data_IF_218306413108
#
_entry.id   IF_218306413108
#
_cell.length_a   1.000
_cell.length_b   1.000
_cell.length_c   1.000
_cell.angle_alpha   90.00
_cell.angle_beta   90.00
_cell.angle_gamma   90.00
#
_symmetry.space_group_name_H-M   'P 1'
#
loop_
_entity.id
_entity.type
_entity.pdbx_description
1 polymer ?
#
# COMPACT_ATOMS: atom_id res chain seq x y z
N UNK A 1 14.20 -42.67 -4.60
CA UNK A 1 14.74 -41.36 -4.34
C UNK A 1 13.90 -41.04 -5.28
N UNK A 2 13.95 -39.60 -4.53
CA UNK A 2 13.10 -38.43 -5.01
C UNK A 2 13.98 -37.74 -6.59
N UNK A 3 12.88 -37.40 -7.47
CA UNK A 3 13.63 -37.16 -8.90
C UNK A 3 14.26 -35.80 -7.96
N UNK A 4 15.40 -35.20 -9.04
CA UNK A 4 16.32 -34.03 -8.78
C UNK A 4 15.89 -32.66 -8.54
N UNK A 5 14.69 -32.99 -9.77
CA UNK A 5 13.90 -31.93 -10.34
C UNK A 5 12.29 -31.94 -9.58
N UNK A 6 11.75 -30.86 -9.32
CA UNK A 6 10.22 -30.22 -9.57
C UNK A 6 9.66 -29.72 -10.98
N UNK A 7 8.58 -30.66 -11.18
CA UNK A 7 8.28 -30.01 -12.59
C UNK A 7 7.11 -28.93 -11.96
N UNK A 8 6.68 -27.45 -12.19
CA UNK A 8 5.53 -27.50 -11.81
C UNK A 8 5.13 -26.59 -13.38
N UNK A 9 3.85 -27.62 -12.96
CA UNK A 9 2.82 -26.76 -14.24
C UNK A 9 1.89 -25.72 -14.12
N UNK A 10 1.85 -24.77 -15.19
CA UNK A 10 0.86 -24.08 -14.67
C UNK A 10 0.14 -24.08 -15.94
N UNK A 11 -1.33 -24.20 -15.41
CA UNK A 11 -2.39 -24.15 -16.16
C UNK A 11 -3.78 -23.08 -15.92
N UNK A 12 -4.41 -22.73 -17.07
CA UNK A 12 -5.06 -21.17 -17.74
C UNK A 12 -6.00 -21.90 -16.15
N UNK A 13 -6.62 -22.96 -16.28
CA UNK A 13 -8.15 -23.30 -15.84
C UNK A 13 -7.74 -24.88 -15.24
N UNK A 14 -8.74 -25.02 -14.01
CA UNK A 14 -8.52 -26.36 -13.20
C UNK A 14 -8.67 -27.76 -14.21
N UNK A 15 -9.49 -27.66 -15.13
CA UNK A 15 -10.34 -28.70 -16.25
C UNK A 15 -9.04 -28.64 -17.12
N UNK A 16 -8.12 -28.05 -17.28
CA UNK A 16 -7.01 -28.19 -19.36
C UNK A 16 -6.09 -29.70 -18.22
N UNK A 17 -5.96 -30.30 -19.42
CA UNK A 17 -5.23 -31.33 -19.30
C UNK A 17 -3.74 -30.81 -19.89
N UNK A 18 -3.34 -30.12 -20.46
CA UNK A 18 -2.43 -29.80 -20.77
C UNK A 18 -1.88 -28.48 -19.96
N UNK A 19 -0.56 -28.51 -19.25
CA UNK A 19 -0.17 -27.09 -19.03
C UNK A 19 0.37 -25.56 -20.23
N UNK A 20 -0.51 -24.98 -20.17
CA UNK A 20 0.22 -23.50 -20.49
C UNK A 20 1.54 -23.16 -20.67
N UNK A 21 2.38 -23.73 -19.37
CA UNK A 21 3.73 -23.64 -19.10
C UNK A 21 4.02 -24.82 -18.11
N UNK A 22 5.50 -25.37 -18.40
CA UNK A 22 5.76 -26.26 -17.63
C UNK A 22 7.35 -25.53 -17.36
N UNK A 23 7.35 -25.15 -15.53
CA UNK A 23 8.86 -24.37 -14.82
C UNK A 23 9.64 -25.79 -14.33
N UNK A 24 10.92 -26.21 -14.85
CA UNK A 24 11.91 -27.22 -13.56
C UNK A 24 12.48 -26.20 -12.91
N UNK A 25 12.58 -26.67 -11.42
CA UNK A 25 12.57 -25.97 -10.26
C UNK A 25 13.77 -27.50 -9.79
N UNK A 26 14.90 -26.89 -9.62
CA UNK A 26 16.28 -27.97 -8.66
C UNK A 26 16.06 -27.35 -7.73
N UNK A 27 16.10 -29.24 -7.11
CA UNK A 27 15.62 -29.35 -5.62
C UNK A 27 17.14 -28.78 -4.75
N UNK A 28 17.93 -28.79 -5.47
CA UNK A 28 19.20 -27.65 -4.69
C UNK A 28 18.96 -26.29 -3.99
N UNK A 29 18.08 -25.53 -5.22
CA UNK A 29 18.03 -24.04 -5.03
C UNK A 29 16.40 -24.33 -4.85
N UNK A 30 15.89 -24.03 -3.80
CA UNK A 30 14.99 -23.98 -2.59
C UNK A 30 14.08 -22.24 -3.37
N UNK A 31 13.00 -22.54 -3.39
CA UNK A 31 11.94 -21.76 -4.52
C UNK A 31 12.32 -20.50 -2.82
N UNK A 32 12.40 -19.39 -3.27
CA UNK A 32 12.83 -18.38 -2.55
C UNK A 32 11.35 -17.48 -2.40
N UNK A 33 10.58 -17.90 -3.55
CA UNK A 33 9.26 -16.95 -3.77
C UNK A 33 8.26 -17.82 -4.93
N UNK A 34 7.13 -18.28 -5.10
CA UNK A 34 6.35 -18.67 -5.62
C UNK A 34 6.30 -18.12 -7.01
N UNK A 35 6.78 -16.59 -7.26
CA UNK A 35 6.78 -16.33 -8.05
C UNK A 35 8.11 -16.65 -9.17
N UNK A 36 8.92 -17.03 -8.26
CA UNK A 36 10.28 -17.70 -9.40
C UNK A 36 9.52 -18.51 -9.93
N UNK A 37 8.46 -19.48 -9.85
CA UNK A 37 8.38 -20.73 -10.51
C UNK A 37 7.10 -20.05 -11.55
N UNK A 38 7.05 -18.77 -11.31
CA UNK A 38 5.88 -18.10 -12.61
C UNK A 38 6.91 -17.57 -14.14
N UNK A 39 7.95 -17.01 -13.14
CA UNK A 39 8.87 -16.39 -14.42
C UNK A 39 10.62 -17.14 -14.65
N UNK A 40 10.69 -17.03 -16.17
CA UNK A 40 11.85 -18.17 -16.71
C UNK A 40 13.06 -17.35 -15.71
N UNK A 41 14.12 -17.83 -15.60
CA UNK A 41 15.72 -17.46 -15.44
C UNK A 41 15.83 -15.82 -16.08
N UNK A 42 15.61 -16.12 -17.23
CA UNK A 42 15.93 -15.38 -18.20
C UNK A 42 14.78 -13.90 -17.78
N UNK A 43 13.57 -14.15 -17.60
CA UNK A 43 12.95 -13.06 -17.42
C UNK A 43 13.23 -12.50 -15.57
N UNK A 44 13.79 -13.18 -14.65
CA UNK A 44 14.39 -12.93 -13.09
C UNK A 44 15.37 -12.12 -13.67
N UNK A 45 16.19 -12.62 -14.54
CA UNK A 45 17.60 -11.89 -14.64
C UNK A 45 17.32 -10.44 -15.23
N UNK A 46 16.57 -10.49 -15.91
CA UNK A 46 16.45 -9.15 -16.41
C UNK A 46 15.88 -8.24 -15.68
N UNK A 47 14.80 -8.52 -15.24
CA UNK A 47 13.88 -7.55 -14.12
C UNK A 47 15.02 -7.44 -12.95
N UNK A 48 16.02 -8.13 -12.50
CA UNK A 48 16.96 -8.03 -12.08
C UNK A 48 18.14 -6.89 -12.38
N UNK A 49 18.78 -7.09 -13.63
CA UNK A 49 19.78 -6.48 -14.05
C UNK A 49 19.15 -4.69 -14.74
N UNK A 50 17.77 -5.07 -14.89
CA UNK A 50 17.07 -3.29 -15.17
C UNK A 50 16.93 -2.84 -13.75
N UNK A 51 16.69 -3.27 -12.38
CA UNK A 51 16.37 -2.63 -11.67
C UNK A 51 17.64 -1.86 -11.00
N UNK A 52 18.71 -2.60 -10.90
CA UNK A 52 20.32 -2.48 -10.45
C UNK A 52 20.51 -1.45 -10.42
N UNK A 53 20.43 -0.10 -11.16
CA UNK A 53 20.56 1.13 -11.97
C UNK A 53 19.79 2.08 -11.21
N UNK A 54 18.67 1.95 -10.52
CA UNK A 54 17.81 2.63 -9.72
C UNK A 54 17.92 2.93 -8.56
N UNK A 55 17.66 3.50 -7.78
CA UNK A 55 17.49 3.94 -6.22
C UNK A 55 16.18 3.21 -5.62
N UNK A 56 16.40 2.57 -4.62
CA UNK A 56 15.31 1.98 -3.97
C UNK A 56 14.90 2.24 -3.06
N UNK A 57 13.31 2.07 -2.90
CA UNK A 57 12.02 3.35 -2.34
C UNK A 57 12.96 3.36 -0.47
N UNK A 58 13.79 2.45 0.29
CA UNK A 58 14.37 3.04 1.53
C UNK A 58 15.72 3.75 0.99
N UNK A 59 16.44 3.92 -0.11
CA UNK A 59 17.16 4.93 -0.17
C UNK A 59 16.48 6.26 -0.69
N UNK A 60 15.25 6.69 -0.74
CA UNK A 60 15.22 7.74 -1.12
C UNK A 60 14.47 8.46 -0.32
N UNK A 61 14.14 7.68 1.47
CA UNK A 61 13.72 8.32 2.67
C UNK A 61 13.31 7.25 3.36
N UNK A 62 12.93 7.71 4.54
CA UNK A 62 12.55 7.04 5.69
C UNK A 62 10.77 6.63 5.23
N UNK A 63 11.00 5.39 5.41
CA UNK A 63 9.62 4.68 5.57
C UNK A 63 9.42 4.27 6.88
N UNK A 64 7.92 4.19 7.23
CA UNK A 64 7.17 3.74 8.69
C UNK A 64 6.20 3.90 8.46
N UNK A 65 5.62 2.40 9.25
CA UNK A 65 3.74 2.27 9.11
C UNK A 65 3.35 3.57 9.84
N UNK A 66 1.78 3.73 9.46
CA UNK A 66 0.61 4.28 10.39
C UNK A 66 0.72 4.31 11.16
N UNK A 67 -0.15 4.63 11.84
CA UNK A 67 -0.87 4.78 13.18
C UNK A 67 -1.06 3.37 14.03
N UNK A 68 -0.84 2.85 14.93
CA UNK A 68 -1.63 1.19 15.45
C UNK A 68 -1.89 1.56 16.52
N UNK A 69 -3.70 1.49 16.11
CA UNK A 69 -4.23 1.72 17.72
C UNK A 69 -4.37 0.89 18.54
N UNK A 70 -4.95 -0.15 17.98
CA UNK A 70 -5.02 -1.70 19.19
C UNK A 70 -7.41 -1.65 19.09
N UNK A 71 -7.31 -0.63 18.37
CA UNK A 71 -9.14 -0.89 18.04
C UNK A 71 -9.47 0.23 17.17
N UNK A 72 -9.42 0.71 16.11
CA UNK A 72 -9.76 1.52 15.20
C UNK A 72 -10.92 1.77 15.55
N UNK A 73 -11.76 0.74 15.47
CA UNK A 73 -13.44 0.65 16.13
C UNK A 73 -13.59 1.90 17.01
N UNK A 74 -12.35 2.11 17.91
CA UNK A 74 -13.18 2.40 19.41
C UNK A 74 -12.43 4.19 19.28
N UNK A 75 -11.07 4.17 18.78
CA UNK A 75 -10.25 5.57 18.71
C UNK A 75 -10.43 5.87 17.24
N UNK A 76 -11.01 5.53 16.17
CA UNK A 76 -11.00 6.65 14.99
C UNK A 76 -12.04 6.45 15.19
N UNK A 77 -13.41 7.99 15.25
CA UNK A 77 -14.46 8.20 15.52
C UNK A 77 -15.08 9.08 13.71
N UNK A 78 -16.02 9.11 13.94
CA UNK A 78 -17.25 9.73 12.56
C UNK A 78 -17.14 10.84 13.47
N UNK A 79 -17.94 11.89 12.60
CA UNK A 79 -17.59 13.67 12.90
C UNK A 79 -19.45 13.57 13.90
N UNK A 80 -20.07 12.95 14.02
CA UNK A 80 -20.90 13.00 14.76
C UNK A 80 -20.64 12.15 16.47
N UNK A 81 -19.86 11.61 16.19
CA UNK A 81 -19.62 10.72 17.45
C UNK A 81 -18.69 11.78 18.24
N UNK A 82 -17.65 12.16 17.51
CA UNK A 82 -16.77 13.70 18.03
C UNK A 82 -17.18 14.65 18.75
N UNK A 83 -18.49 14.89 18.07
CA UNK A 83 -19.96 16.05 18.55
C UNK A 83 -20.13 15.35 19.67
N UNK A 84 -20.75 14.28 19.69
CA UNK A 84 -21.61 13.58 20.73
C UNK A 84 -20.51 13.29 22.11
N UNK A 85 -19.58 13.20 22.09
CA UNK A 85 -18.34 12.68 23.08
C UNK A 85 -17.69 14.54 23.48
N UNK A 86 -18.07 15.58 22.75
CA UNK A 86 -17.49 16.59 23.01
C UNK A 86 -16.32 17.15 23.00
N UNK A 87 -15.22 16.19 21.99
CA UNK A 87 -13.70 15.94 21.47
C UNK A 87 -13.31 16.52 20.30
N UNK A 88 -13.82 17.41 19.79
CA UNK A 88 -13.11 18.51 18.66
C UNK A 88 -11.98 18.42 19.20
N UNK A 89 -11.41 19.76 19.79
CA UNK A 89 -10.08 19.41 20.13
C UNK A 89 -8.85 18.39 20.26
N UNK A 90 -9.14 17.17 20.52
CA UNK A 90 -8.62 16.52 20.85
C UNK A 90 -8.51 14.91 19.87
N UNK A 91 -8.73 15.38 18.76
CA UNK A 91 -8.56 15.00 17.08
C UNK A 91 -8.09 15.30 16.34
N UNK A 92 -7.23 14.16 15.42
CA UNK A 92 -6.21 14.32 14.02
C UNK A 92 -7.30 13.58 13.09
N UNK A 93 -7.43 13.81 11.67
CA UNK A 93 -7.70 13.25 10.79
C UNK A 93 -6.47 12.40 10.15
N UNK A 94 -7.35 11.31 10.01
CA UNK A 94 -6.86 10.37 9.74
C UNK A 94 -7.77 9.02 8.42
N UNK A 95 -6.82 8.51 7.89
CA UNK A 95 -7.39 7.69 6.73
C UNK A 95 -6.91 6.46 6.49
N UNK A 96 -7.89 5.37 7.48
CA UNK A 96 -7.69 3.78 7.59
C UNK A 96 -7.29 2.99 6.27
N UNK A 97 -7.93 3.36 5.45
CA UNK A 97 -8.24 2.17 4.80
C UNK A 97 -7.74 3.05 3.11
N UNK A 98 -7.34 2.28 1.71
CA UNK A 98 -7.44 3.01 0.71
C UNK A 98 -8.80 2.96 -0.04
N UNK A 99 -9.50 2.20 0.33
CA UNK A 99 -11.38 1.87 0.13
C UNK A 99 -11.86 2.96 0.25
N UNK A 100 -11.70 3.49 1.76
CA UNK A 100 -12.85 5.24 1.85
C UNK A 100 -12.65 6.15 0.64
N UNK A 101 -11.13 5.98 -0.17
CA UNK A 101 -10.73 7.15 -1.09
C UNK A 101 -12.00 6.78 -2.39
N UNK A 102 -13.40 7.11 -2.23
CA UNK A 102 -13.92 6.79 -3.80
C UNK A 102 -13.54 7.59 -5.07
N UNK A 103 -12.62 8.75 -5.16
CA UNK A 103 -12.29 9.30 -5.76
C UNK A 103 -11.08 8.47 -7.19
N UNK A 104 -10.84 8.35 -8.05
CA UNK A 104 -9.71 8.01 -8.72
C UNK A 104 -8.53 9.16 -9.08
N UNK A 105 -8.07 9.19 -7.51
CA UNK A 105 -6.56 9.94 -7.98
C UNK A 105 -5.16 9.50 -7.09
N UNK A 106 -4.62 10.15 -7.12
CA UNK A 106 -3.30 9.37 -6.69
C UNK A 106 -2.97 10.87 -5.64
N UNK A 107 -3.54 11.90 -5.43
CA UNK A 107 -4.04 13.10 -4.30
C UNK A 107 -4.59 13.15 -3.72
N UNK A 108 -4.26 12.93 -2.14
CA UNK A 108 -4.94 12.92 -1.18
C UNK A 108 -5.03 14.81 -0.46
N UNK A 109 -5.82 15.50 -1.14
CA UNK A 109 -6.20 16.59 -0.80
C UNK A 109 -7.20 17.59 0.45
N UNK A 110 -7.69 18.25 0.36
CA UNK A 110 -8.90 18.84 0.57
C UNK A 110 -10.21 18.29 0.37
N UNK A 111 -10.37 18.41 -0.72
CA UNK A 111 -11.45 17.14 -1.56
C UNK A 111 -11.77 16.13 -0.94
N UNK A 112 -10.57 15.13 -1.02
CA UNK A 112 -10.80 14.21 -0.46
C UNK A 112 -11.17 14.07 0.87
N UNK A 113 -10.86 15.06 2.24
CA UNK A 113 -11.14 14.54 3.52
C UNK A 113 -12.71 15.69 3.00
N UNK A 114 -12.93 16.50 2.68
CA UNK A 114 -14.59 16.44 2.58
C UNK A 114 -15.47 15.54 1.87
N UNK A 115 -14.85 14.58 1.16
CA UNK A 115 -15.74 13.74 0.78
C UNK A 115 -16.12 12.62 1.75
N UNK A 116 -14.15 12.28 2.01
CA UNK A 116 -14.77 11.53 3.72
C UNK A 116 -15.63 11.77 4.39
N UNK A 117 -15.93 12.98 5.08
CA UNK A 117 -16.89 13.84 6.15
C UNK A 117 -18.26 13.24 4.91
N UNK A 118 -18.53 13.92 3.93
CA UNK A 118 -19.91 13.57 3.51
C UNK A 118 -20.27 12.01 3.72
N UNK A 119 -19.24 11.13 3.02
CA UNK A 119 -19.53 9.74 3.74
C UNK A 119 -19.76 9.25 5.06
N UNK A 120 -19.77 10.33 5.82
CA UNK A 120 -19.55 9.62 7.16
C UNK A 120 -18.47 8.87 8.03
N UNK A 121 -17.62 8.71 7.13
CA UNK A 121 -16.33 7.66 7.70
C UNK A 121 -15.33 7.91 9.00
N UNK A 122 -15.28 7.15 9.75
CA UNK A 122 -14.85 7.65 10.60
C UNK A 122 -13.22 7.99 10.55
N UNK A 123 -12.83 8.82 10.84
CA UNK A 123 -11.56 9.71 9.99
C UNK A 123 -10.98 10.13 11.38
N UNK A 124 -11.64 10.58 12.54
CA UNK A 124 -11.35 11.02 13.60
C UNK A 124 -10.78 10.51 15.01
N UNK A 125 -9.03 10.31 14.71
CA UNK A 125 -8.21 9.73 15.69
C UNK A 125 -7.75 10.91 16.86
N UNK A 126 -8.64 10.05 18.11
CA UNK A 126 -8.35 10.59 19.18
C UNK A 126 -6.93 10.31 19.68
N UNK A 127 -6.61 11.80 19.58
CA UNK A 127 -5.11 12.06 20.23
C UNK A 127 -5.27 12.70 21.67
N UNK A 128 -4.82 11.47 22.40
CA UNK A 128 -5.44 11.38 24.23
C UNK A 128 -3.85 11.56 24.71
N UNK A 129 -3.09 11.18 24.41
CA UNK A 129 -1.57 10.63 24.94
C UNK A 129 -0.67 11.66 25.44
N UNK A 130 -0.89 12.69 25.46
CA UNK A 130 0.05 13.77 25.90
C UNK A 130 -1.32 14.82 26.63
N UNK A 131 -2.23 14.77 26.81
CA UNK A 131 -3.45 15.69 27.08
C UNK A 131 -3.16 15.60 28.67
N UNK A 132 -3.36 16.56 29.46
CA UNK A 132 -2.85 16.77 30.91
C UNK A 132 -4.08 17.50 31.75
N UNK A 133 -4.78 18.13 30.60
CA UNK A 133 -6.53 18.24 31.48
C UNK A 133 -6.76 17.55 31.53
N UNK A 134 -7.87 18.30 32.58
CA UNK A 134 -9.40 17.05 32.81
C UNK A 134 -10.19 16.92 31.58
N UNK A 135 -10.50 15.85 30.95
CA UNK A 135 -11.48 15.40 29.71
C UNK A 135 -12.75 15.54 29.79
N UNK A 136 -13.42 16.25 28.91
CA UNK A 136 -14.80 16.41 28.67
C UNK A 136 -15.81 15.37 29.48
N UNK A 137 -16.41 15.50 30.17
CA UNK A 137 -17.37 13.98 30.78
C UNK A 137 -18.18 12.96 29.81
N UNK A 138 -18.58 13.78 28.38
CA UNK A 138 -19.31 12.58 27.92
C UNK A 138 -17.79 11.81 27.15
N UNK A 139 -16.51 12.26 26.79
CA UNK A 139 -15.17 11.64 26.36
C UNK A 139 -15.12 10.68 27.44
N UNK A 140 -15.31 10.74 28.57
CA UNK A 140 -14.82 9.93 29.79
C UNK A 140 -15.42 8.37 29.49
N UNK A 141 -17.29 9.05 29.88
CA UNK A 141 -18.14 8.05 29.73
C UNK A 141 -17.83 7.07 28.78
N UNK A 142 -17.16 7.50 27.38
CA UNK A 142 -16.97 6.82 25.92
C UNK A 142 -15.95 6.30 26.68
N UNK A 143 -15.07 6.39 26.79
CA UNK A 143 -13.48 5.53 26.95
C UNK A 143 -13.94 4.79 27.88
N UNK A 144 -14.70 4.78 29.09
CA UNK A 144 -15.29 3.44 30.77
C UNK A 144 -15.76 2.75 29.33
N UNK A 145 -16.52 3.02 28.67
CA UNK A 145 -17.57 2.02 27.72
C UNK A 145 -16.46 1.46 27.18
N UNK A 146 -16.17 2.02 26.08
CA UNK A 146 -15.12 1.59 24.79
C UNK A 146 -13.89 0.72 25.96
N UNK A 147 -13.49 0.95 26.72
CA UNK A 147 -12.32 -0.11 27.20
C UNK A 147 -13.24 -1.46 28.01
N UNK A 148 -14.25 -1.50 27.69
CA UNK A 148 -14.68 -3.11 28.49
C UNK A 148 -15.39 -3.85 26.88
N UNK A 149 -14.93 -2.92 26.49
CA UNK A 149 -15.87 -3.45 25.20
C UNK A 149 -14.98 -4.82 24.42
N UNK A 150 -15.13 -5.85 24.41
CA UNK A 150 -14.26 -6.98 23.11
C UNK A 150 -15.33 -7.33 22.06
N UNK A 151 -14.07 -7.67 20.91
CA UNK A 151 -14.31 -8.05 19.62
C UNK A 151 -15.17 -9.47 19.53
N UNK A 152 -15.25 -9.99 19.84
CA UNK A 152 -16.06 -10.92 20.25
C UNK A 152 -15.49 -11.95 21.86
N UNK A 153 -16.85 -12.85 21.91
CA UNK A 153 -16.79 -13.42 23.39
C UNK A 153 -15.44 -14.22 23.63
N UNK A 154 -14.56 -14.44 22.82
CA UNK A 154 -13.21 -15.00 22.95
C UNK A 154 -11.88 -14.07 23.22
N UNK A 155 -12.46 -12.75 22.81
CA UNK A 155 -11.30 -11.46 22.72
C UNK A 155 -11.32 -10.84 24.23
N UNK A 156 -9.90 -10.55 24.63
CA UNK A 156 -10.35 -9.83 25.89
C UNK A 156 -10.91 -8.36 25.75
N UNK A 157 -11.02 -7.90 26.62
CA UNK A 157 -11.96 -6.30 26.45
C UNK A 157 -10.43 -5.22 26.37
N UNK A 158 -10.99 -4.50 25.51
CA UNK A 158 -10.28 -3.37 24.76
C UNK A 158 -8.97 -2.85 25.48
N UNK A 159 -9.24 -1.89 26.70
CA UNK A 159 -8.39 -1.81 27.88
C UNK A 159 -7.28 -2.87 28.32
N UNK A 160 -7.35 -4.40 28.30
CA UNK A 160 -6.63 -5.59 28.39
C UNK A 160 -6.15 -5.89 26.62
N UNK A 161 -6.06 -5.24 25.41
CA UNK A 161 -5.31 -5.87 24.12
C UNK A 161 -3.91 -4.97 24.52
N UNK A 162 -3.12 -5.97 23.92
CA UNK A 162 -1.89 -6.02 24.29
C UNK A 162 -1.37 -4.68 23.97
N UNK A 163 -1.92 -3.71 22.96
CA UNK A 163 -1.40 -2.49 22.32
C UNK A 163 -1.80 -1.52 23.47
N UNK A 164 -3.24 -1.60 24.14
CA UNK A 164 -3.51 -0.97 24.82
C UNK A 164 -2.82 -0.93 26.64
N UNK A 165 -2.86 -2.23 27.01
CA UNK A 165 -2.63 -2.39 28.42
C UNK A 165 -0.68 -1.48 28.80
N UNK A 166 0.08 -1.48 27.64
CA UNK A 166 1.40 -0.99 27.89
C UNK A 166 1.47 0.40 27.52
N UNK A 167 0.30 1.20 27.71
CA UNK A 167 -0.19 2.89 27.53
C UNK A 167 -0.10 3.07 28.69
N UNK A 168 0.49 4.59 28.81
CA UNK A 168 -0.46 5.34 30.18
C UNK A 168 -0.49 6.47 29.48
N UNK A 169 -1.77 6.80 29.76
CA UNK A 169 -3.01 5.98 29.82
C UNK A 169 -3.23 5.14 28.80
N UNK A 170 -4.18 3.94 28.83
CA UNK A 170 -4.50 3.13 28.04
C UNK A 170 -4.93 3.28 26.77
N UNK A 171 -5.68 4.62 27.01
CA UNK A 171 -6.21 4.76 25.20
C UNK A 171 -5.21 5.91 24.69
N UNK A 172 -3.97 6.02 25.61
CA UNK A 172 -3.05 7.16 24.68
C UNK A 172 -2.55 6.37 23.41
N UNK A 173 -3.06 6.54 22.34
CA UNK A 173 -2.51 6.14 21.11
C UNK A 173 -0.98 7.08 20.62
N UNK A 174 -0.34 6.19 20.06
CA UNK A 174 1.15 7.17 20.14
C UNK A 174 1.00 7.34 18.49
N UNK A 175 1.62 8.90 18.01
CA UNK A 175 1.36 9.65 17.12
C UNK A 175 2.53 9.06 16.46
N UNK A 176 2.46 8.75 15.27
CA UNK A 176 3.52 9.05 14.37
C UNK A 176 3.66 10.08 13.32
N UNK A 177 5.01 10.46 13.14
CA UNK A 177 5.26 11.16 12.10
C UNK A 177 5.06 11.06 10.86
N UNK A 178 4.11 11.76 9.91
CA UNK A 178 3.42 11.94 8.80
C UNK A 178 4.74 11.97 7.38
N UNK A 179 4.16 11.20 6.42
CA UNK A 179 5.15 11.47 5.40
C UNK A 179 4.37 12.20 4.08
N UNK A 180 5.17 12.83 2.99
CA UNK A 180 4.68 13.72 2.05
C UNK A 180 4.03 12.79 0.76
N UNK A 181 4.05 11.12 1.01
CA UNK A 181 3.80 10.25 0.25
C UNK A 181 3.41 9.01 1.55
N UNK A 182 2.24 8.77 0.82
CA UNK A 182 1.31 7.32 1.36
C UNK A 182 1.00 6.42 0.87
N UNK A 183 1.62 5.10 1.03
CA UNK A 183 1.21 3.38 0.23
C UNK A 183 0.45 2.65 0.82
N UNK A 184 -0.22 2.36 0.59
CA UNK A 184 -1.36 1.52 1.30
C UNK A 184 -0.79 -0.06 0.84
N UNK A 185 -0.61 -1.04 1.96
CA UNK A 185 0.63 -2.12 1.75
C UNK A 185 -0.78 -3.31 0.71
N UNK A 186 -1.97 -3.45 1.32
CA UNK A 186 -3.53 -3.58 0.55
C UNK A 186 -3.34 -3.37 -1.20
N UNK A 187 -3.73 -3.83 -1.54
CA UNK A 187 -4.25 -3.37 -3.20
C UNK A 187 -5.05 -4.03 -4.26
N UNK A 188 -5.80 -4.03 -4.57
CA UNK A 188 -6.44 -4.65 -5.79
C UNK A 188 -5.73 -4.86 -7.13
N UNK A 189 -6.27 -4.28 -8.07
CA UNK A 189 -5.41 -4.51 -9.53
C UNK A 189 -4.37 -3.62 -9.87
N UNK A 190 -4.16 -2.49 -9.46
CA UNK A 190 -2.80 -1.35 -9.15
C UNK A 190 -2.26 -0.79 -7.82
N UNK A 191 -0.91 -1.11 -7.20
CA UNK A 191 -0.65 -0.83 -5.82
C UNK A 191 -0.55 0.72 -6.29
N UNK A 192 -0.92 1.68 -5.07
CA UNK A 192 -1.24 3.16 -5.33
C UNK A 192 -0.10 3.91 -4.88
N UNK A 193 0.82 4.88 -5.11
CA UNK A 193 1.28 5.77 -3.91
C UNK A 193 0.03 7.52 -4.05
N UNK A 194 0.06 7.85 -3.33
CA UNK A 194 -0.71 8.68 -2.69
C UNK A 194 0.34 10.08 -2.53
N UNK A 195 0.31 11.32 -3.20
CA UNK A 195 0.81 12.36 -2.73
C UNK A 195 -0.18 12.98 -2.06
N UNK A 196 0.60 12.81 -0.34
CA UNK A 196 -0.27 13.31 0.78
C UNK A 196 -0.37 15.28 0.94
N UNK A 197 -1.19 15.61 0.18
CA UNK A 197 -1.10 17.18 0.34
C UNK A 197 -2.03 17.79 1.30
N UNK A 198 -2.84 17.00 1.91
CA UNK A 198 -3.98 17.42 3.17
C UNK A 198 -2.98 17.25 4.23
N UNK A 199 -1.59 16.06 4.18
CA UNK A 199 -1.01 15.89 5.46
C UNK A 199 -2.19 15.43 6.65
N UNK A 200 -2.40 14.18 6.01
CA UNK A 200 -3.40 13.43 6.90
C UNK A 200 -2.51 11.67 6.98
N UNK A 201 -3.02 11.56 8.40
CA UNK A 201 -2.20 10.48 9.36
C UNK A 201 -2.74 9.13 8.27
N UNK A 202 -2.16 8.30 8.45
CA UNK A 202 -2.83 6.48 8.24
C UNK A 202 -2.66 5.95 9.31
N UNK A 203 -3.38 4.46 9.29
CA UNK A 203 -3.30 3.28 10.49
C UNK A 203 -2.12 2.53 9.61
N UNK A 204 -1.77 1.50 10.46
CA UNK A 204 -1.09 0.59 10.07
C UNK A 204 -1.08 -0.05 8.57
N UNK A 205 -2.38 0.06 8.02
CA UNK A 205 -2.56 -0.11 6.35
C UNK A 205 -2.04 0.54 5.83
N UNK A 206 -1.50 1.60 6.19
CA UNK A 206 -0.26 2.32 5.22
C UNK A 206 0.69 2.76 5.63
N UNK A 207 1.41 2.93 4.73
CA UNK A 207 3.08 3.40 5.14
C UNK A 207 3.31 5.21 4.70
N UNK A 208 3.95 5.42 5.29
CA UNK A 208 4.51 6.94 5.75
C UNK A 208 5.69 7.18 4.97
N UNK A 209 5.73 7.70 3.45
CA UNK A 209 7.43 8.17 2.90
C UNK A 209 7.75 9.57 3.22
N UNK A 210 8.37 9.50 4.15
CA UNK A 210 8.99 11.12 4.29
C UNK A 210 10.58 10.97 3.18
N UNK A 211 10.28 11.84 2.16
CA UNK A 211 11.32 11.78 1.20
C UNK A 211 12.53 12.32 1.42
N UNK A 212 13.62 12.43 1.39
CA UNK A 212 14.61 12.95 1.30
C UNK A 212 14.62 14.85 0.63
N UNK A 213 15.43 15.51 1.12
CA UNK A 213 15.09 16.71 0.31
C UNK A 213 15.34 17.01 -1.05
N UNK A 214 16.32 15.89 -2.06
CA UNK A 214 16.31 15.99 -3.10
C UNK A 214 15.15 14.89 -4.34
N UNK A 215 14.06 14.97 -3.85
CA UNK A 215 13.31 14.35 -3.87
C UNK A 215 11.76 14.88 -4.12
N UNK A 216 11.78 15.17 -5.16
CA UNK A 216 10.48 15.42 -4.99
C UNK A 216 8.99 15.23 -5.24
N UNK A 217 7.97 15.50 -4.18
CA UNK A 217 7.08 14.12 -4.36
C UNK A 217 6.48 13.95 -4.64
N UNK A 218 5.69 14.96 -5.76
CA UNK A 218 5.22 14.62 -6.78
C UNK A 218 5.57 13.87 -8.06
N UNK A 219 6.90 13.94 -8.69
CA UNK A 219 7.57 13.27 -9.19
C UNK A 219 8.01 11.82 -9.01
N UNK A 220 7.63 11.77 -7.52
CA UNK A 220 8.23 10.39 -7.09
C UNK A 220 7.25 9.77 -7.16
N UNK A 221 5.68 9.70 -6.79
CA UNK A 221 4.74 9.17 -7.22
C UNK A 221 4.38 9.22 -8.94
N UNK A 222 4.75 10.08 -9.43
CA UNK A 222 4.86 9.54 -11.45
C UNK A 222 5.34 9.00 -11.39
N UNK A 223 6.95 8.81 -11.06
CA UNK A 223 7.92 7.64 -11.35
C UNK A 223 7.50 6.41 -11.22
N UNK A 224 6.54 6.43 -9.73
CA UNK A 224 6.23 4.66 -9.40
C UNK A 224 5.02 3.91 -10.70
N UNK A 225 4.69 4.78 -11.70
CA UNK A 225 3.95 3.49 -12.40
C UNK A 225 4.29 3.45 -13.66
N UNK A 226 5.29 2.85 -13.41
CA UNK A 226 6.07 2.21 -14.56
C UNK A 226 6.26 0.70 -15.04
N UNK A 227 7.02 -0.18 -15.85
CA UNK A 227 6.62 -1.20 -16.25
C UNK A 227 7.57 -1.92 -14.96
N UNK A 228 8.48 -1.58 -14.98
CA UNK A 228 10.26 -2.26 -14.11
C UNK A 228 9.47 -1.62 -12.50
N UNK A 229 9.56 -1.03 -12.10
CA UNK A 229 8.40 -0.72 -10.71
C UNK A 229 7.26 -1.36 -10.29
N UNK A 230 6.27 -1.32 -11.62
CA UNK A 230 5.25 -2.17 -11.26
C UNK A 230 5.46 -3.77 -11.24
N UNK A 231 6.54 -4.55 -12.43
CA UNK A 231 6.77 -5.27 -12.21
C UNK A 231 7.28 -6.04 -10.68
N UNK A 232 8.02 -5.30 -10.40
CA UNK A 232 9.68 -5.63 -8.70
C UNK A 232 7.85 -5.91 -8.10
N UNK A 233 7.02 -4.74 -7.68
CA UNK A 233 5.62 -4.60 -7.03
C UNK A 233 4.87 -6.15 -6.93
N UNK A 234 5.04 -6.52 -8.11
CA UNK A 234 3.93 -8.02 -8.68
C UNK A 234 4.63 -9.42 -7.91
N UNK A 235 6.49 -9.32 -8.65
CA UNK A 235 7.45 -10.29 -8.23
C UNK A 235 7.27 -10.45 -6.80
N UNK A 236 7.73 -9.34 -5.78
CA UNK A 236 7.88 -9.15 -4.29
C UNK A 236 6.58 -9.09 -3.49
N UNK A 237 5.57 -8.97 -4.31
CA UNK A 237 4.09 -8.89 -3.46
C UNK A 237 3.52 -10.68 -3.14
N UNK A 238 3.00 -10.44 -1.84
CA UNK A 238 2.07 -11.60 -1.23
C UNK A 238 0.89 -11.50 -1.79
N UNK A 239 0.17 -12.94 -2.00
CA UNK A 239 -0.85 -13.02 -2.28
C UNK A 239 -2.28 -14.01 -1.10
N UNK A 240 -3.04 -13.10 -1.18
CA UNK A 240 -4.24 -14.11 -0.49
C UNK A 240 -5.76 -14.44 -1.14
N UNK A 241 -6.03 -15.05 -0.57
CA UNK A 241 -7.28 -15.36 -1.24
C UNK A 241 -8.65 -14.45 -1.89
N UNK A 242 -9.06 -14.31 -2.80
CA UNK A 242 -9.73 -13.25 -3.41
C UNK A 242 -9.29 -12.01 -4.09
N UNK A 243 -7.81 -12.44 -4.45
CA UNK A 243 -6.74 -11.12 -5.47
C UNK A 243 -6.39 -10.14 -4.28
N UNK A 244 -6.30 -10.57 -3.46
CA UNK A 244 -5.92 -9.13 -2.59
C UNK A 244 -4.18 -9.25 -2.44
N UNK A 245 -3.74 -8.52 -2.82
CA UNK A 245 -2.14 -8.22 -2.78
C UNK A 245 -1.45 -7.27 -1.66
N UNK A 246 -0.56 -8.03 -0.88
CA UNK A 246 -0.04 -6.88 0.34
C UNK A 246 1.41 -7.26 -0.19
N UNK A 247 2.19 -5.63 -0.07
CA UNK A 247 3.51 -5.84 -0.28
C UNK A 247 3.90 -5.24 1.53
N UNK A 248 4.55 -5.96 1.96
CA UNK A 248 4.88 -5.73 3.25
C UNK A 248 6.50 -4.61 3.04
N UNK A 249 6.44 -4.08 4.27
CA UNK A 249 7.30 -3.08 4.58
C UNK A 249 8.64 -3.44 4.10
N UNK A 250 9.19 -4.41 4.10
CA UNK A 250 10.30 -5.09 4.04
C UNK A 250 10.29 -5.58 2.39
N UNK A 251 9.63 -5.79 1.75
CA UNK A 251 9.29 -5.90 -0.13
C UNK A 251 9.17 -4.46 -0.27
N UNK A 252 8.07 -3.89 0.07
CA UNK A 252 8.15 -2.36 -0.61
C UNK A 252 9.33 -1.23 -0.17
N UNK A 253 10.20 -1.51 0.38
CA UNK A 253 11.20 -0.94 0.85
C UNK A 253 12.53 -1.26 0.14
N UNK A 254 12.65 -2.63 -1.10
CA UNK A 254 13.30 -3.07 -1.70
C UNK A 254 13.03 -2.52 -3.19
N UNK A 255 12.45 -2.25 -3.75
CA UNK A 255 11.47 -1.66 -5.05
C UNK A 255 11.99 -0.41 -5.19
N UNK A 256 12.40 -0.75 -6.38
CA UNK A 256 13.15 0.66 -7.17
C UNK A 256 12.64 1.41 -7.91
N UNK A 257 12.80 2.98 -8.04
CA UNK A 257 11.88 4.14 -8.56
C UNK A 257 13.15 4.79 -9.85
N UNK A 258 12.66 4.64 -11.16
CA UNK A 258 13.16 5.30 -11.96
C UNK A 258 13.41 6.42 -11.68
N UNK A 259 13.80 7.19 -10.86
CA UNK A 259 13.29 8.73 -9.94
C UNK A 259 14.54 9.80 -10.92
N UNK A 260 12.72 10.61 -11.41
CA UNK A 260 13.56 11.78 -12.24
C UNK A 260 12.69 13.01 -12.08
N UNK A 261 12.81 14.79 -12.07
CA UNK A 261 12.09 15.44 -12.14
C UNK A 261 11.27 15.26 -13.06
N UNK A 262 9.96 15.49 -12.87
CA UNK A 262 8.82 15.79 -13.66
C UNK A 262 8.24 16.86 -14.07
N UNK A 263 7.83 17.39 -15.34
CA UNK A 263 7.16 18.49 -15.53
C UNK A 263 5.71 18.51 -14.80
N UNK A 264 4.95 19.57 -14.13
CA UNK A 264 3.80 19.54 -14.01
C UNK A 264 2.88 19.26 -14.83
N UNK A 265 2.87 19.45 -15.95
CA UNK A 265 1.77 19.32 -16.88
C UNK A 265 1.58 17.72 -16.64
N UNK A 266 2.99 16.71 -17.05
CA UNK A 266 2.95 15.51 -16.92
C UNK A 266 2.43 15.04 -15.45
N UNK A 267 2.32 15.01 -14.81
CA UNK A 267 1.86 15.05 -13.49
C UNK A 267 -0.01 15.10 -13.28
N UNK A 268 -0.20 16.25 -13.83
CA UNK A 268 -1.96 16.89 -13.78
C UNK A 268 -2.52 16.06 -15.03
N UNK A 269 -1.44 15.55 -16.16
CA UNK A 269 -1.77 14.69 -17.06
C UNK A 269 -2.39 12.93 -16.52
N UNK A 270 -1.15 12.39 -15.82
CA UNK A 270 -1.49 11.33 -14.91
C UNK A 270 -2.80 11.33 -13.91
N UNK A 271 -2.77 12.43 -13.05
CA UNK A 271 -3.78 12.45 -12.14
C UNK A 271 -5.06 12.98 -13.06
N UNK A 272 -5.15 13.09 -14.29
CA UNK A 272 -6.20 13.28 -14.93
C UNK A 272 -6.53 11.25 -15.40
N UNK A 273 -5.47 11.03 -16.10
CA UNK A 273 -5.75 9.88 -16.26
C UNK A 273 -6.10 8.48 -15.21
N UNK A 274 -5.96 8.47 -14.20
CA UNK A 274 -6.76 8.16 -12.95
C UNK A 274 -8.11 8.60 -12.72
N UNK A 275 -8.31 9.88 -12.94
CA UNK A 275 -9.91 10.23 -12.73
C UNK A 275 -10.60 9.68 -13.93
N UNK A 276 -10.05 9.46 -15.18
CA UNK A 276 -11.04 9.11 -16.38
C UNK A 276 -10.82 7.21 -16.70
N UNK A 277 -10.27 7.08 -15.31
CA UNK A 277 -9.82 5.39 -14.95
C UNK A 277 -9.06 4.60 -16.61
N UNK A 278 -8.16 5.66 -16.88
CA UNK A 278 -7.51 5.14 -18.02
C UNK A 278 -7.09 3.82 -17.41
N UNK A 279 -7.02 2.65 -18.89
CA UNK A 279 -6.66 1.60 -18.81
C UNK A 279 -5.10 1.48 -17.86
N UNK A 280 -4.39 0.33 -17.07
CA UNK A 280 -3.03 0.28 -16.34
C UNK A 280 -2.45 0.32 -17.78
N UNK A 281 -2.72 0.24 -18.97
CA UNK A 281 -1.63 -0.21 -20.10
C UNK A 281 -1.44 1.16 -20.28
N UNK A 282 -2.86 2.08 -20.54
CA UNK A 282 -2.32 3.19 -20.99
C UNK A 282 -1.58 4.09 -19.65
N UNK A 283 -1.92 4.39 -18.81
CA UNK A 283 -0.74 4.81 -17.47
C UNK A 283 0.37 4.19 -17.69
N UNK A 284 0.75 3.15 -17.47
CA UNK A 284 2.44 2.05 -17.66
C UNK A 284 3.02 2.79 -18.76
N UNK A 285 2.08 3.14 -20.10
CA UNK A 285 3.21 3.11 -21.23
C UNK A 285 3.12 4.89 -21.39
N UNK A 286 2.27 6.15 -20.61
CA UNK A 286 2.49 7.20 -20.64
C UNK A 286 3.94 7.77 -19.67
N UNK A 287 4.29 6.98 -18.44
CA UNK A 287 5.21 6.82 -17.29
C UNK A 287 6.52 6.50 -17.93
N UNK A 288 6.24 5.44 -18.94
CA UNK A 288 7.15 4.83 -19.26
C UNK A 288 7.96 5.58 -20.43
N UNK A 289 7.60 6.42 -21.25
CA UNK A 289 7.69 7.36 -21.69
C UNK A 289 8.65 8.54 -21.36
N UNK A 290 8.05 8.77 -19.71
CA UNK A 290 8.83 10.03 -19.48
C UNK A 290 9.61 9.65 -18.19
N UNK A 291 9.85 8.20 -18.02
CA UNK A 291 11.19 7.73 -17.35
C UNK A 291 12.25 6.81 -17.98
N UNK A 292 11.85 5.50 -17.97
CA UNK A 292 12.74 4.43 -18.13
C UNK A 292 12.61 4.69 -19.84
N UNK A 293 12.19 5.15 -20.77
CA UNK A 293 12.13 5.21 -21.97
C UNK A 293 13.73 5.50 -22.50
N UNK A 294 13.69 6.48 -21.85
CA UNK A 294 15.05 7.02 -21.61
C UNK A 294 16.56 6.70 -21.55
N UNK A 295 16.42 5.64 -20.61
CA UNK A 295 17.65 4.75 -20.17
C UNK A 295 18.05 3.43 -20.60
N UNK A 296 16.64 2.72 -21.24
CA UNK A 296 16.22 1.35 -21.26
C UNK A 296 15.64 1.46 -23.17
N UNK A 297 16.34 0.07 -23.75
CA UNK A 297 15.61 -0.15 -25.07
C UNK A 297 14.01 -0.39 -25.29
N UNK A 298 13.34 -0.36 -26.52
CA UNK A 298 11.77 -0.72 -26.33
C UNK A 298 11.44 -2.16 -25.77
N UNK A 299 12.52 -2.88 -26.38
CA UNK A 299 12.22 -4.52 -26.00
C UNK A 299 12.30 -5.06 -24.60
N UNK A 300 13.23 -4.19 -24.00
CA UNK A 300 13.10 -4.81 -22.79
C UNK A 300 12.29 -3.93 -21.63
N UNK A 301 11.82 -3.07 -22.09
CA UNK A 301 10.15 -2.23 -21.67
C UNK A 301 9.00 -3.37 -21.70
N UNK A 302 9.02 -3.70 -23.17
CA UNK A 302 7.77 -4.40 -23.25
C UNK A 302 8.16 -5.84 -22.71
N UNK A 303 8.88 -6.47 -22.52
CA UNK A 303 9.62 -7.40 -21.85
C UNK A 303 8.91 -7.43 -20.33
N UNK A 304 9.64 -6.03 -19.67
CA UNK A 304 9.08 -5.81 -18.14
C UNK A 304 7.68 -5.90 -18.23
N UNK A 305 7.10 -4.91 -19.28
CA UNK A 305 5.89 -5.32 -19.77
C UNK A 305 4.96 -6.55 -19.23
N UNK A 306 5.30 -7.82 -19.81
CA UNK A 306 4.76 -8.91 -20.05
C UNK A 306 5.24 -9.33 -18.29
N UNK A 307 6.42 -9.33 -18.15
CA UNK A 307 6.31 -9.84 -17.05
C UNK A 307 5.49 -9.61 -15.93
N UNK A 308 5.11 -7.89 -15.83
CA UNK A 308 4.20 -7.48 -15.05
C UNK A 308 2.84 -8.19 -15.29
N UNK A 309 2.14 -8.43 -16.47
CA UNK A 309 1.29 -8.49 -16.77
C UNK A 309 0.83 -10.24 -16.70
N UNK A 310 2.08 -10.85 -17.25
CA UNK A 310 2.07 -12.62 -16.17
C UNK A 310 2.11 -12.66 -15.00
N UNK A 311 2.48 -11.69 -14.43
CA UNK A 311 2.77 -12.16 -12.84
C UNK A 311 1.08 -11.35 -12.38
N UNK A 312 0.32 -10.17 -12.71
CA UNK A 312 -0.87 -10.11 -12.58
C UNK A 312 -1.98 -11.38 -13.10
N UNK A 313 -1.94 -12.14 -14.15
CA UNK A 313 -2.96 -12.71 -14.68
C UNK A 313 -2.89 -13.86 -13.80
N UNK A 314 -1.62 -14.77 -13.42
CA UNK A 314 -1.83 -15.55 -12.65
C UNK A 314 -2.65 -15.17 -11.91
N UNK A 315 -2.56 -14.40 -11.06
CA UNK A 315 -3.01 -13.75 -9.87
C UNK A 315 -4.79 -13.97 -10.02
N UNK A 316 -5.22 -13.08 -11.36
CA UNK A 316 -6.79 -13.06 -11.36
C UNK A 316 -7.16 -14.57 -11.66
N UNK A 317 -6.66 -15.64 -11.93
CA UNK A 317 -7.28 -17.03 -12.70
C UNK A 317 -7.62 -17.80 -11.15
N UNK A 318 -6.73 -17.75 -9.85
CA UNK A 318 -7.16 -18.12 -8.95
C UNK A 318 -8.53 -17.67 -8.15
N UNK A 319 -9.43 -16.62 -9.04
CA UNK A 319 -10.69 -16.06 -8.47
C UNK A 319 -12.18 -17.01 -8.14
N UNK A 320 -11.12 -18.42 -8.40
CA UNK A 320 -12.30 -19.78 -8.28
C UNK A 320 -12.76 -19.73 -6.97
#
# INVERSE_FOLDING_TARGET
>A
QCPPHILYNIYQDADQRKPIRTNIIQKNKPLQKWSNAILSDEEITLLKSKTANYKRVDETGAIAPGIVTGGNEYFILTKEKVKECACEKYVLPILQKSSFITQNTIIINNSTIEQLQRDSKPMYLLDLARVKETLPEPLKEYLEWAGKQKKDENSVALKKRFKCINRIPWYGVPIVNKGGVIFFKRYGALPRLYINEANIHTTDAGYHIRLKQEYDKASFVFCFYNSMTLAQCEYNGRYYGGGVRELVPSEFKKTTVPYRTIEQNNIDRLERMFQEKASTKSIVDFVNSCTIAQDMDVQDIEKLEEIRRKLAQHRSANRG
#
